data_IF_479593784587
#
_entry.id   IF_479593784587
#
_cell.length_a   1.000
_cell.length_b   1.000
_cell.length_c   1.000
_cell.angle_alpha   90.00
_cell.angle_beta   90.00
_cell.angle_gamma   90.00
#
_symmetry.space_group_name_H-M   'P 1'
#
loop_
_entity.id
_entity.type
_entity.pdbx_description
1 polymer ?
#
# COMPACT_ATOMS: atom_id res chain seq x y z
N UNK A 1 -18.61 -9.20 10.94
CA UNK A 1 -18.04 -7.27 10.48
C UNK A 1 -18.91 -7.79 12.13
N UNK A 2 -18.39 -6.16 12.72
CA UNK A 2 -19.14 -6.00 14.14
C UNK A 2 -19.89 -4.86 13.84
N UNK A 3 -21.31 -4.59 14.94
CA UNK A 3 -22.08 -3.92 14.85
C UNK A 3 -21.64 -2.22 15.42
N UNK A 4 -20.17 -2.10 16.02
CA UNK A 4 -19.74 -0.51 15.80
C UNK A 4 -19.29 -0.57 14.73
N UNK A 5 -18.20 -1.67 13.77
CA UNK A 5 -17.90 -1.00 12.93
C UNK A 5 -18.98 -1.32 11.62
N UNK A 6 -20.29 -1.62 11.64
CA UNK A 6 -21.29 -0.93 10.89
C UNK A 6 -21.64 0.36 10.88
N UNK A 7 -21.24 0.29 12.02
CA UNK A 7 -22.67 1.53 12.53
C UNK A 7 -21.38 2.74 11.66
N UNK A 8 -20.09 2.58 12.22
CA UNK A 8 -19.05 3.74 11.52
C UNK A 8 -19.05 4.61 10.12
N UNK A 9 -19.32 2.61 9.50
CA UNK A 9 -19.52 2.48 8.39
C UNK A 9 -20.53 3.55 7.56
N UNK A 10 -21.97 2.90 8.18
CA UNK A 10 -23.03 4.03 7.94
C UNK A 10 -23.18 5.16 8.10
N UNK A 11 -22.59 5.73 9.02
CA UNK A 11 -22.06 7.11 9.46
C UNK A 11 -21.55 7.76 8.50
N UNK A 12 -20.06 7.17 7.79
CA UNK A 12 -19.18 7.57 6.74
C UNK A 12 -19.69 7.88 5.34
N UNK A 13 -20.79 6.65 5.15
CA UNK A 13 -21.73 6.73 3.93
C UNK A 13 -22.66 7.97 3.58
N UNK A 14 -22.94 8.72 4.64
CA UNK A 14 -24.17 9.78 4.70
C UNK A 14 -23.11 11.33 4.87
N UNK A 15 -21.74 11.00 5.46
CA UNK A 15 -21.40 12.35 6.10
C UNK A 15 -21.45 12.82 4.58
N UNK A 16 -20.32 14.52 4.79
CA UNK A 16 -20.09 15.43 3.55
C UNK A 16 -18.87 14.74 3.25
N UNK A 17 -18.21 14.85 2.11
CA UNK A 17 -16.76 15.10 2.00
C UNK A 17 -15.77 15.74 2.45
N UNK A 18 -16.19 16.58 3.22
CA UNK A 18 -15.59 17.74 4.00
C UNK A 18 -15.04 17.35 5.31
N UNK A 19 -16.46 16.45 5.86
CA UNK A 19 -16.09 15.67 7.16
C UNK A 19 -15.35 14.76 7.22
N UNK A 20 -15.75 13.50 6.10
CA UNK A 20 -15.17 12.41 5.91
C UNK A 20 -13.62 12.54 5.81
N UNK A 21 -13.16 13.44 5.30
CA UNK A 21 -10.88 13.88 5.43
C UNK A 21 -11.06 13.99 6.81
N UNK A 22 -11.95 15.15 7.09
CA UNK A 22 -11.26 14.93 9.03
C UNK A 22 -11.64 13.87 9.87
N UNK A 23 -12.67 13.44 10.02
CA UNK A 23 -12.37 11.63 10.04
C UNK A 23 -11.37 10.70 10.06
N UNK A 24 -11.15 10.86 8.53
CA UNK A 24 -9.61 10.26 7.62
C UNK A 24 -8.71 10.69 8.30
N UNK A 25 -8.19 12.00 8.95
CA UNK A 25 -7.32 12.31 9.38
C UNK A 25 -6.97 11.98 10.60
N UNK A 26 -8.07 12.05 11.63
CA UNK A 26 -8.07 11.20 12.84
C UNK A 26 -7.79 9.86 13.20
N UNK A 27 -8.41 9.05 11.70
CA UNK A 27 -7.96 7.85 11.85
C UNK A 27 -6.26 7.42 11.38
N UNK A 28 -5.71 8.40 10.61
CA UNK A 28 -4.11 8.51 10.50
C UNK A 28 -3.26 9.15 11.58
N UNK A 29 -3.67 10.00 12.68
CA UNK A 29 -3.31 10.57 13.44
C UNK A 29 -3.33 9.14 14.54
N UNK A 30 -4.27 8.59 14.93
CA UNK A 30 -4.42 7.94 15.76
C UNK A 30 -3.78 6.20 15.45
N UNK A 31 -3.96 5.73 14.25
CA UNK A 31 -3.72 4.56 13.87
C UNK A 31 -2.17 4.28 12.85
N UNK A 32 -1.68 5.25 12.01
CA UNK A 32 -0.79 5.73 11.63
C UNK A 32 0.29 6.81 12.13
N UNK A 33 0.73 6.86 13.00
CA UNK A 33 1.64 7.54 13.90
C UNK A 33 2.54 7.65 13.23
N UNK A 34 3.56 6.30 12.41
CA UNK A 34 4.30 6.27 11.69
C UNK A 34 4.07 7.15 10.16
N UNK A 35 4.73 8.02 9.87
CA UNK A 35 5.43 8.27 8.55
C UNK A 35 5.82 7.39 8.00
N UNK A 36 6.30 7.41 6.50
CA UNK A 36 7.42 6.66 6.02
C UNK A 36 8.61 6.97 6.46
N UNK A 37 8.48 8.09 6.53
CA UNK A 37 10.02 8.82 7.59
C UNK A 37 10.31 8.60 8.65
N UNK A 38 9.31 7.38 9.36
CA UNK A 38 9.69 7.24 10.88
C UNK A 38 10.26 5.36 10.20
N UNK A 39 10.21 4.76 9.10
CA UNK A 39 10.82 3.49 9.35
C UNK A 39 12.33 3.55 8.82
N UNK A 40 12.89 2.94 10.07
CA UNK A 40 14.29 2.57 9.44
C UNK A 40 14.68 2.27 8.16
N UNK A 41 15.67 2.77 7.59
CA UNK A 41 16.46 2.29 6.12
C UNK A 41 17.11 1.29 6.95
N UNK A 42 17.09 -0.10 6.06
CA UNK A 42 18.51 -0.83 6.67
C UNK A 42 18.82 -1.18 5.10
N UNK A 43 20.64 -1.81 4.98
CA UNK A 43 21.03 -2.24 4.20
C UNK A 43 20.42 -3.07 3.71
N UNK A 44 20.35 -3.80 2.36
CA UNK A 44 19.76 -4.84 1.95
C UNK A 44 20.36 -6.32 2.07
N UNK A 45 19.58 -7.14 2.89
CA UNK A 45 20.40 -8.32 3.57
C UNK A 45 21.37 -9.47 2.22
N UNK A 46 21.50 -10.49 2.53
CA UNK A 46 21.93 -11.58 1.64
C UNK A 46 20.92 -11.79 0.74
N UNK A 47 19.50 -12.21 0.59
CA UNK A 47 18.36 -12.73 0.25
C UNK A 47 18.24 -11.34 -0.51
N UNK A 48 18.10 -10.23 -0.30
CA UNK A 48 17.79 -9.51 -1.01
C UNK A 48 18.97 -8.83 -2.21
N UNK A 49 19.91 -9.15 -1.67
CA UNK A 49 21.33 -9.15 -2.80
C UNK A 49 20.83 -9.81 -3.67
N UNK A 50 20.52 -11.20 -3.81
CA UNK A 50 20.29 -12.27 -4.70
C UNK A 50 19.28 -11.79 -5.09
N UNK A 51 17.93 -11.56 -4.59
CA UNK A 51 17.09 -11.15 -5.31
C UNK A 51 17.31 -9.95 -6.85
N UNK A 52 17.83 -9.07 -6.19
CA UNK A 52 18.33 -7.96 -6.70
C UNK A 52 19.21 -8.68 -8.17
N UNK A 53 20.16 -9.30 -8.08
CA UNK A 53 20.57 -9.82 -8.69
C UNK A 53 19.93 -10.85 -9.56
N UNK A 54 19.41 -11.36 -9.72
CA UNK A 54 18.23 -12.26 -9.83
C UNK A 54 17.10 -11.52 -11.07
N UNK A 55 16.76 -10.30 -10.57
CA UNK A 55 16.36 -9.12 -11.42
C UNK A 55 17.09 -8.78 -12.61
N UNK A 56 18.19 -8.44 -12.15
CA UNK A 56 19.42 -8.09 -13.02
C UNK A 56 19.72 -8.70 -14.47
N UNK A 57 19.51 -10.31 -13.98
CA UNK A 57 20.64 -11.01 -14.85
C UNK A 57 18.96 -11.69 -15.69
N UNK A 58 17.65 -11.35 -15.06
CA UNK A 58 16.49 -11.77 -16.17
C UNK A 58 15.95 -10.79 -16.96
N UNK A 59 16.31 -11.07 -18.31
CA UNK A 59 15.72 -9.98 -19.60
C UNK A 59 14.08 -9.60 -19.23
N UNK A 60 13.84 -10.67 -18.98
CA UNK A 60 12.22 -10.37 -18.99
C UNK A 60 11.66 -9.44 -17.87
N UNK A 61 12.12 -9.06 -16.43
CA UNK A 61 12.51 -8.24 -15.67
C UNK A 61 12.98 -7.12 -16.30
N UNK A 62 13.32 -6.42 -17.34
CA UNK A 62 13.65 -5.22 -18.09
C UNK A 62 12.91 -4.63 -18.72
N UNK A 63 12.09 -5.31 -19.47
CA UNK A 63 10.80 -4.82 -20.08
C UNK A 63 9.75 -4.60 -19.51
N UNK A 64 8.82 -3.39 -19.19
CA UNK A 64 7.82 -2.94 -18.65
C UNK A 64 6.36 -3.35 -20.09
N UNK A 65 6.13 -4.60 -19.96
CA UNK A 65 5.41 -4.97 -21.29
C UNK A 65 3.50 -4.59 -20.38
N UNK A 66 2.97 -4.09 -21.45
CA UNK A 66 1.41 -3.81 -21.46
C UNK A 66 0.29 -5.31 -21.00
N UNK A 67 -0.54 -4.82 -20.12
CA UNK A 67 -1.16 -6.37 -19.76
C UNK A 67 -1.70 -6.95 -21.15
N UNK A 68 -1.88 -6.00 -21.96
CA UNK A 68 -3.12 -6.72 -23.33
C UNK A 68 -1.89 -7.40 -24.20
N UNK A 69 -0.54 -7.08 -23.69
CA UNK A 69 1.03 -7.97 -24.78
C UNK A 69 1.12 -9.03 -24.00
N UNK A 70 0.63 -9.47 -22.70
CA UNK A 70 1.04 -10.28 -21.75
C UNK A 70 0.26 -11.81 -22.41
N UNK A 71 1.03 -12.70 -22.78
CA UNK A 71 0.54 -14.02 -23.19
C UNK A 71 0.21 -15.01 -21.89
N UNK A 72 -0.88 -15.87 -21.43
CA UNK A 72 -1.58 -16.06 -20.63
C UNK A 72 -1.75 -17.51 -20.70
N UNK A 73 -1.04 -18.16 -22.02
CA UNK A 73 -1.61 -19.28 -22.09
C UNK A 73 -0.54 -20.81 -21.40
#
# INVERSE_FOLDING_TARGET
>A
MTAVKEKILGAVTVMSDADAKEFWKIILDKYSPVTWEDIEEEEPDAIDLQMLKAIEEDPECHEFIKESDINWD
#
